data_IF_017666363091
#
_entry.id   IF_017666363091
#
_cell.length_a   1.000
_cell.length_b   1.000
_cell.length_c   1.000
_cell.angle_alpha   90.00
_cell.angle_beta   90.00
_cell.angle_gamma   90.00
#
_symmetry.space_group_name_H-M   'P 1'
#
loop_
_entity.id
_entity.type
_entity.pdbx_description
1 polymer ?
#
# COMPACT_ATOMS: atom_id res chain seq x y z
N UNK A 1 -14.42 8.85 -25.76
CA UNK A 1 -13.95 8.73 -24.14
C UNK A 1 -12.69 8.84 -24.01
N UNK A 2 -11.67 9.74 -23.61
CA UNK A 2 -11.13 10.21 -23.44
C UNK A 2 -10.36 9.43 -22.15
N UNK A 3 -9.95 8.55 -21.65
CA UNK A 3 -9.14 8.03 -20.84
C UNK A 3 -8.03 8.63 -20.09
N UNK A 4 -7.97 9.86 -19.27
CA UNK A 4 -6.74 10.27 -18.82
C UNK A 4 -6.66 9.08 -17.63
N UNK A 5 -5.45 8.30 -18.25
CA UNK A 5 -4.63 8.09 -17.35
C UNK A 5 -3.67 8.61 -16.00
N UNK A 6 -4.57 8.41 -15.32
CA UNK A 6 -4.09 9.35 -13.76
C UNK A 6 -2.85 8.21 -13.34
N UNK A 7 -2.06 8.53 -13.82
CA UNK A 7 -0.83 7.64 -13.20
C UNK A 7 0.37 8.30 -12.01
N UNK A 8 0.18 7.55 -11.42
CA UNK A 8 1.29 7.99 -9.75
C UNK A 8 2.28 7.73 -10.02
N UNK A 9 3.62 8.99 -10.22
CA UNK A 9 4.90 9.01 -9.75
C UNK A 9 5.10 7.50 -9.09
N UNK A 10 5.99 7.09 -10.03
CA UNK A 10 6.59 5.28 -9.13
C UNK A 10 7.43 5.93 -8.05
N UNK A 11 8.11 7.24 -7.70
CA UNK A 11 8.93 7.47 -6.84
C UNK A 11 8.93 7.55 -5.44
N UNK A 12 9.45 6.98 -4.65
CA UNK A 12 9.55 7.20 -3.18
C UNK A 12 8.61 8.15 -2.57
N UNK A 13 8.95 9.55 -3.30
CA UNK A 13 8.33 10.42 -2.15
C UNK A 13 6.56 10.89 -2.29
N UNK A 14 6.43 10.17 -3.54
CA UNK A 14 4.56 10.51 -3.65
C UNK A 14 4.15 9.00 -2.71
N UNK A 15 4.98 7.83 -2.86
CA UNK A 15 4.32 6.94 -1.79
C UNK A 15 4.91 7.41 -0.21
N UNK A 16 5.67 7.68 -0.18
CA UNK A 16 5.50 8.45 1.21
C UNK A 16 4.49 9.48 1.42
N UNK A 17 3.75 10.17 0.96
CA UNK A 17 2.86 11.23 1.02
C UNK A 17 1.68 10.54 1.14
N UNK A 18 1.71 9.66 0.26
CA UNK A 18 0.05 8.76 0.23
C UNK A 18 0.37 8.31 1.63
N UNK A 19 1.39 7.71 2.32
CA UNK A 19 1.62 6.86 3.36
C UNK A 19 1.40 7.91 4.87
N UNK A 20 2.02 8.42 4.71
CA UNK A 20 1.42 10.25 5.61
C UNK A 20 0.43 10.37 5.69
N UNK A 21 -0.51 10.72 4.79
CA UNK A 21 -1.99 10.70 4.54
C UNK A 21 -3.01 9.17 5.70
N UNK A 22 -2.40 8.76 5.89
CA UNK A 22 -2.86 7.37 6.43
C UNK A 22 -1.93 7.19 7.78
N UNK A 23 -1.41 7.83 8.55
CA UNK A 23 -0.75 7.97 9.37
C UNK A 23 0.28 6.93 9.40
N UNK A 24 0.85 6.47 8.03
CA UNK A 24 1.73 5.67 8.22
C UNK A 24 3.75 6.52 7.73
N UNK A 25 4.64 5.41 8.34
CA UNK A 25 5.98 5.84 7.91
C UNK A 25 6.81 4.63 7.29
N UNK A 26 7.83 4.67 7.12
CA UNK A 26 8.67 3.36 6.58
C UNK A 26 9.49 3.80 7.50
N UNK A 27 9.92 2.62 8.31
CA UNK A 27 11.14 2.41 8.72
C UNK A 27 12.99 2.26 8.46
N UNK A 28 13.40 1.92 8.89
CA UNK A 28 14.79 2.22 8.66
C UNK A 28 15.19 0.63 7.53
N UNK A 29 14.62 0.01 8.08
CA UNK A 29 14.64 -1.36 7.12
C UNK A 29 13.69 -1.20 5.81
N UNK A 30 13.04 -0.08 6.00
CA UNK A 30 12.03 -0.59 4.71
C UNK A 30 10.60 -1.00 4.77
N UNK A 31 10.09 -1.35 5.98
CA UNK A 31 8.87 -1.79 5.97
C UNK A 31 7.85 -0.16 6.10
N UNK A 32 6.76 -0.75 6.31
CA UNK A 32 5.76 0.07 6.34
C UNK A 32 4.95 0.03 7.57
N UNK A 33 5.29 0.80 8.56
CA UNK A 33 5.51 0.95 10.11
C UNK A 33 3.76 1.94 10.46
N UNK A 34 2.99 2.39 11.92
CA UNK A 34 2.38 3.32 12.25
C UNK A 34 3.13 4.33 12.89
N UNK A 35 3.09 5.62 12.01
CA UNK A 35 4.35 6.36 12.25
C UNK A 35 3.72 7.19 14.19
N UNK A 36 3.14 6.74 14.83
CA UNK A 36 2.48 6.54 16.32
C UNK A 36 3.13 5.88 16.91
N UNK A 37 3.57 4.83 16.40
CA UNK A 37 4.06 3.35 16.83
C UNK A 37 5.34 2.59 16.09
N UNK A 38 6.79 3.28 15.86
CA UNK A 38 7.37 2.93 14.67
C UNK A 38 7.53 1.16 14.71
N UNK A 39 7.26 0.61 16.26
CA UNK A 39 7.63 -0.73 16.39
C UNK A 39 6.51 -1.41 15.62
N UNK A 40 5.76 -0.80 15.42
CA UNK A 40 4.32 -1.41 15.27
C UNK A 40 4.68 -1.70 13.53
N UNK A 41 4.75 -2.73 13.05
CA UNK A 41 4.25 -3.03 11.46
C UNK A 41 3.01 -3.11 10.68
N UNK A 42 2.93 -2.32 9.84
CA UNK A 42 1.52 -2.60 8.74
C UNK A 42 1.39 -4.55 8.30
N UNK A 43 0.41 -4.29 8.31
CA UNK A 43 0.18 -6.18 7.48
C UNK A 43 -0.70 -6.02 6.46
N UNK A 44 -0.57 -7.15 5.68
CA UNK A 44 -1.78 -7.05 4.66
C UNK A 44 -2.62 -8.22 5.00
N UNK A 45 -3.77 -7.92 4.61
CA UNK A 45 -5.24 -8.55 4.87
C UNK A 45 -4.45 -10.02 5.35
N UNK A 46 -3.67 -10.61 5.06
CA UNK A 46 -2.68 -12.60 5.12
C UNK A 46 -1.94 -11.87 6.33
N UNK A 47 -2.00 -10.95 6.80
CA UNK A 47 -1.28 -10.55 8.14
C UNK A 47 0.41 -10.75 8.06
N UNK A 48 0.65 -10.82 6.23
CA UNK A 48 2.39 -10.54 6.16
C UNK A 48 2.69 -8.85 6.56
N UNK A 49 3.46 -8.37 6.58
CA UNK A 49 4.49 -7.71 6.61
C UNK A 49 4.41 -6.77 5.38
N UNK A 50 4.51 -6.26 4.82
CA UNK A 50 4.90 -5.03 3.58
C UNK A 50 6.24 -4.01 3.88
N UNK A 51 6.79 -4.68 2.51
CA UNK A 51 8.04 -3.38 2.40
C UNK A 51 7.54 -1.93 1.34
N UNK A 52 7.77 -1.20 1.55
CA UNK A 52 7.38 0.24 0.71
C UNK A 52 8.00 -0.02 -1.08
N UNK A 53 9.10 -0.77 -1.29
CA UNK A 53 9.18 -1.64 -2.66
C UNK A 53 7.87 -2.78 -3.02
N UNK A 54 7.47 -3.65 -2.44
CA UNK A 54 6.32 -4.13 -2.75
C UNK A 54 4.82 -4.05 -2.33
N UNK A 55 4.98 -2.58 -1.97
CA UNK A 55 3.64 -1.89 -2.04
C UNK A 55 2.73 -1.60 -3.18
N UNK A 56 1.53 -1.87 -3.55
CA UNK A 56 0.92 -1.47 -4.54
C UNK A 56 -0.17 0.04 -4.64
N UNK A 57 -0.42 -0.32 -2.92
CA UNK A 57 -1.55 0.80 -2.50
C UNK A 57 -2.67 0.41 -1.70
N UNK A 58 -3.61 1.09 -1.47
CA UNK A 58 -4.42 0.85 -0.36
C UNK A 58 -5.88 1.25 -0.83
N UNK A 59 -6.62 -0.37 -0.15
CA UNK A 59 -7.97 -0.21 -0.93
C UNK A 59 -9.33 0.17 -0.14
N UNK A 60 -10.44 0.43 -0.37
CA UNK A 60 -11.16 1.41 0.54
C UNK A 60 -11.92 -0.09 1.38
N UNK A 61 -12.17 0.87 2.55
CA UNK A 61 -12.18 -0.46 3.53
C UNK A 61 -11.39 -0.37 4.90
N UNK A 62 -10.89 -0.75 5.92
CA UNK A 62 -10.38 -0.70 7.08
C UNK A 62 -8.49 -1.00 6.13
N UNK A 63 -8.30 0.22 5.94
CA UNK A 63 -7.11 0.32 5.39
C UNK A 63 -5.85 -1.09 4.73
N UNK A 64 -6.79 -1.86 3.61
CA UNK A 64 -5.74 -2.87 3.44
C UNK A 64 -4.92 -2.33 2.72
N UNK A 65 -3.47 -2.48 2.86
CA UNK A 65 -2.41 -3.10 2.22
C UNK A 65 -2.53 -3.86 1.07
N UNK A 66 -1.98 -3.49 -0.36
CA UNK A 66 -2.13 -4.48 -0.98
C UNK A 66 -0.47 -4.67 -1.57
N UNK A 67 0.33 -6.02 -1.82
CA UNK A 67 1.41 -6.37 -2.49
C UNK A 67 1.50 -5.97 -3.90
N UNK A 68 2.47 -5.77 -4.71
CA UNK A 68 2.42 -5.39 -6.02
C UNK A 68 2.65 -6.92 -6.96
N UNK A 69 2.84 -8.12 -6.10
CA UNK A 69 2.84 -9.39 -6.95
C UNK A 69 1.30 -10.11 -7.83
N UNK A 70 1.49 -10.61 -8.30
CA UNK A 70 0.22 -11.22 -9.46
C UNK A 70 -0.85 -11.96 -8.55
N UNK A 71 -0.29 -12.55 -7.62
CA UNK A 71 -1.49 -13.25 -6.41
C UNK A 71 -2.50 -12.54 -6.06
N UNK A 72 -1.78 -11.12 -5.30
CA UNK A 72 -2.45 -9.90 -4.33
C UNK A 72 -3.31 -9.22 -5.44
N UNK A 73 -2.84 -8.77 -6.70
CA UNK A 73 -3.68 -8.04 -7.22
C UNK A 73 -4.50 -8.97 -7.80
N UNK A 74 -4.83 -9.76 -8.42
CA UNK A 74 -5.54 -11.00 -9.29
C UNK A 74 -6.74 -11.22 -8.29
N UNK A 75 -6.11 -11.38 -6.95
CA UNK A 75 -7.32 -11.70 -5.58
C UNK A 75 -8.06 -10.14 -5.21
N UNK A 76 -7.40 -8.93 -5.34
CA UNK A 76 -7.76 -7.58 -5.53
C UNK A 76 -8.94 -7.57 -7.15
N UNK A 77 -8.50 -7.92 -8.05
CA UNK A 77 -9.14 -7.35 -8.55
C UNK A 77 -10.93 -8.54 -8.73
N UNK A 78 -10.70 -9.60 -8.57
CA UNK A 78 -12.18 -10.65 -8.00
C UNK A 78 -12.79 -9.84 -7.08
N UNK A 79 -12.19 -9.01 -6.28
CA UNK A 79 -13.16 -8.69 -5.03
C UNK A 79 -13.49 -7.55 -5.64
N UNK A 80 -13.34 -6.61 -6.42
CA UNK A 80 -13.93 -5.59 -6.91
C UNK A 80 -14.59 -6.00 -8.10
N UNK A 81 -15.08 -7.18 -8.59
CA UNK A 81 -16.15 -7.36 -9.47
C UNK A 81 -17.31 -7.97 -8.57
N UNK A 82 -17.20 -8.25 -7.72
CA UNK A 82 -18.19 -8.45 -6.58
C UNK A 82 -18.82 -7.46 -6.18
#
# INVERSE_FOLDING_TARGET
MKLSNITFDESIEVKKDILDLYGKTIDDEGFIVEKENISQKVLTPKGEEIRIDEWAGITKGSEAFVKKDAFSLLELAKKLDD
#
